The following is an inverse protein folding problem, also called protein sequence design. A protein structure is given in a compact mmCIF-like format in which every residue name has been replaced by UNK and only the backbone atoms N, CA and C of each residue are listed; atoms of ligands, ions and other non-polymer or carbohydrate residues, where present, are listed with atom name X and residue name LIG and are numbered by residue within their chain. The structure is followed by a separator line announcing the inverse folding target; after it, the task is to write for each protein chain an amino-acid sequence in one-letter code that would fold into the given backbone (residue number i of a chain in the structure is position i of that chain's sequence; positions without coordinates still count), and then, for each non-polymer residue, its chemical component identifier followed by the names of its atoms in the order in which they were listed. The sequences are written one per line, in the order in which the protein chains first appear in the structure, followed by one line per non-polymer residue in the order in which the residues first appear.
data_IF_590993717756
#
_entry.id   IF_590993717756
#
_cell.length_a   1.000
_cell.length_b   1.000
_cell.length_c   1.000
_cell.angle_alpha   90.00
_cell.angle_beta   90.00
_cell.angle_gamma   90.00
#
_symmetry.space_group_name_H-M   'P 1'
#
loop_
_entity.id
_entity.type
_entity.pdbx_description
1 polymer ?
#
# COMPACT_ATOMS: atom_id res chain seq x y z
N UNK A 1 -5.19 21.16 -1.10
CA UNK A 1 -5.44 19.99 0.25
C UNK A 1 -5.19 18.73 -0.44
N UNK A 2 -5.99 18.95 -2.22
CA UNK A 2 -6.00 17.80 -2.55
C UNK A 2 -4.78 16.98 -3.22
N UNK A 3 -4.06 17.51 -3.84
CA UNK A 3 -2.33 16.85 -4.34
C UNK A 3 -1.74 16.26 -2.96
N UNK A 4 -1.77 17.29 -1.76
CA UNK A 4 -0.45 16.85 -0.96
C UNK A 4 -1.45 15.72 -0.01
N UNK A 5 -2.63 15.36 -0.03
CA UNK A 5 -3.59 14.03 0.58
C UNK A 5 -2.91 13.44 -0.35
N UNK A 6 -3.28 12.81 -1.64
CA UNK A 6 -3.12 12.13 -2.81
C UNK A 6 -1.53 11.68 -2.57
N UNK A 7 -0.74 12.23 -2.19
CA UNK A 7 1.07 11.65 -2.38
C UNK A 7 1.31 11.34 -1.13
N UNK A 8 0.90 12.36 -0.04
CA UNK A 8 1.71 12.21 1.30
C UNK A 8 1.23 11.29 2.00
N UNK A 9 -0.22 11.03 1.59
CA UNK A 9 -0.81 9.52 2.84
C UNK A 9 -0.05 8.74 1.73
N UNK A 10 -0.29 8.03 0.82
CA UNK A 10 0.59 6.69 0.36
C UNK A 10 1.91 6.89 0.41
N UNK A 11 2.57 8.20 0.28
CA UNK A 11 3.82 7.51 0.82
C UNK A 11 3.96 7.53 2.55
N UNK A 12 3.41 7.98 3.27
CA UNK A 12 3.56 7.93 5.05
C UNK A 12 2.69 6.14 5.18
N UNK A 13 2.21 6.30 4.48
CA UNK A 13 1.58 4.47 4.63
C UNK A 13 2.23 3.75 4.67
N UNK A 14 3.30 4.02 2.92
CA UNK A 14 4.16 3.03 2.11
C UNK A 14 5.68 2.75 3.26
N UNK A 15 5.38 4.22 4.18
CA UNK A 15 6.79 4.56 5.06
C UNK A 15 6.85 3.49 5.90
N UNK A 16 5.47 3.38 6.69
CA UNK A 16 4.95 2.93 7.88
C UNK A 16 5.18 1.16 7.01
N UNK A 17 3.85 0.91 6.85
CA UNK A 17 3.65 -0.42 6.20
C UNK A 17 4.81 -1.24 5.17
N UNK A 18 5.77 -0.28 5.01
CA UNK A 18 7.00 -1.09 3.72
C UNK A 18 8.38 -1.05 4.40
N UNK A 19 8.51 0.45 4.69
CA UNK A 19 9.76 0.70 5.66
C UNK A 19 10.02 -0.13 7.05
N UNK A 20 9.19 0.55 8.09
CA UNK A 20 9.27 -0.35 9.22
C UNK A 20 8.23 -1.87 9.31
N UNK A 21 7.15 -1.77 8.80
CA UNK A 21 6.05 -3.00 9.01
C UNK A 21 7.07 -4.16 8.20
N UNK A 22 7.07 -4.37 6.96
CA UNK A 22 7.56 -5.15 6.00
C UNK A 22 9.42 -5.63 6.46
N UNK A 23 9.89 -4.43 6.93
CA UNK A 23 11.24 -4.57 7.09
C UNK A 23 11.42 -5.71 8.48
N UNK A 24 10.51 -5.29 9.81
CA UNK A 24 10.43 -5.89 10.61
C UNK A 24 10.46 -7.57 10.35
N UNK A 25 9.70 -8.03 9.57
CA UNK A 25 8.94 -9.12 9.06
C UNK A 25 9.81 -9.50 7.72
N UNK A 26 10.51 -8.70 7.77
CA UNK A 26 11.71 -9.46 6.40
C UNK A 26 12.73 -10.93 6.71
N UNK A 27 13.02 -10.64 8.21
CA UNK A 27 13.74 -11.95 8.71
C UNK A 27 13.34 -13.16 8.66
N UNK A 28 11.90 -13.11 8.67
CA UNK A 28 11.04 -14.01 8.48
C UNK A 28 10.54 -14.92 6.72
N UNK A 29 11.88 -14.16 6.13
CA UNK A 29 11.23 -14.34 4.55
C UNK A 29 10.29 -13.73 3.52
N UNK A 30 10.36 -13.56 3.04
CA UNK A 30 9.51 -12.56 1.74
C UNK A 30 7.86 -13.16 1.77
N UNK A 31 7.66 -14.27 1.87
CA UNK A 31 6.72 -15.25 1.90
C UNK A 31 5.96 -15.02 3.24
N UNK A 32 6.22 -14.83 4.24
CA UNK A 32 6.05 -14.34 5.68
C UNK A 32 5.57 -12.50 5.77
N UNK A 33 6.41 -11.99 5.64
CA UNK A 33 6.74 -10.31 5.42
C UNK A 33 5.74 -9.37 4.49
N UNK A 34 5.90 -9.77 3.27
CA UNK A 34 4.65 -10.02 2.36
C UNK A 34 3.15 -9.80 2.51
N UNK A 35 2.44 -10.70 2.86
CA UNK A 35 1.13 -11.14 3.04
C UNK A 35 0.50 -10.48 4.74
N UNK A 36 1.70 -10.35 5.54
CA UNK A 36 1.53 -10.19 6.80
C UNK A 36 1.61 -8.63 7.45
N UNK A 37 2.55 -7.65 6.48
CA UNK A 37 2.51 -6.32 6.41
C UNK A 37 1.22 -5.73 5.28
N UNK A 38 0.91 -7.07 4.40
CA UNK A 38 -0.22 -6.25 3.19
C UNK A 38 -1.63 -6.38 4.46
N UNK A 39 -1.62 -7.40 5.08
CA UNK A 39 -2.83 -8.02 5.73
C UNK A 39 -2.72 -6.80 7.28
N UNK A 40 -1.88 -6.42 7.96
CA UNK A 40 -1.95 -5.43 8.67
C UNK A 40 -2.31 -3.94 7.82
N UNK A 41 -1.86 -3.46 6.90
CA UNK A 41 -2.18 -2.42 5.95
C UNK A 41 -3.84 -2.75 5.87
N UNK A 42 -4.32 -3.76 4.54
CA UNK A 42 -5.67 -3.78 4.71
C UNK A 42 -6.84 -3.75 6.19
N UNK A 43 -6.21 -4.34 7.46
CA UNK A 43 -7.22 -3.73 8.43
C UNK A 43 -6.98 -2.65 8.85
N UNK A 44 -6.00 -2.02 8.85
CA UNK A 44 -6.05 -0.66 9.39
C UNK A 44 -6.81 0.30 8.03
N UNK A 45 -7.36 -0.19 7.14
CA UNK A 45 -8.49 0.47 6.46
C UNK A 45 -9.58 0.50 6.44
N UNK A 46 -9.90 -0.83 7.72
CA UNK A 46 -11.56 -1.32 8.30
C UNK A 46 -11.69 -2.84 7.48
N UNK A 47 -12.05 -3.76 8.09
CA UNK A 47 -13.07 -5.04 7.63
C UNK A 47 -14.05 -4.26 7.01
N UNK A 48 -14.05 -3.70 5.55
CA UNK A 48 -15.23 -3.14 4.91
C UNK A 48 -14.78 -3.67 3.15
N UNK A 49 -15.69 -3.32 2.62
CA UNK A 49 -15.33 -3.47 1.09
C UNK A 49 -14.02 -3.24 0.17
N UNK A 50 -13.35 -2.53 1.20
CA UNK A 50 -12.29 -1.97 0.60
C UNK A 50 -10.83 -3.20 0.87
N UNK A 51 -11.39 -3.84 2.02
CA UNK A 51 -10.36 -4.71 2.80
C UNK A 51 -9.46 -5.90 2.13
N UNK A 52 -10.29 -6.66 0.57
CA UNK A 52 -10.00 -7.18 0.02
C UNK A 52 -8.82 -6.51 -1.13
N UNK A 53 -9.05 -5.94 -1.80
CA UNK A 53 -8.34 -4.87 -2.39
C UNK A 53 -6.61 -4.46 -1.72
N UNK A 54 -7.24 -3.20 -0.77
CA UNK A 54 -6.35 -3.15 -0.04
C UNK A 54 -4.70 -4.09 0.35
N UNK A 55 -5.48 -5.30 0.62
CA UNK A 55 -4.66 -6.86 0.78
C UNK A 55 -3.83 -6.92 -0.44
N UNK A 56 -4.79 -6.90 -1.89
CA UNK A 56 -3.91 -7.21 -2.86
C UNK A 56 -3.09 -6.00 -3.42
N UNK A 57 -3.09 -4.86 -3.12
CA UNK A 57 -2.22 -3.55 -3.27
C UNK A 57 -1.01 -3.74 -2.53
N UNK A 58 -1.63 -4.05 -0.93
CA UNK A 58 -0.28 -4.35 -0.03
C UNK A 58 0.48 -5.24 -0.44
N UNK A 59 0.24 -6.57 -0.91
CA UNK A 59 1.52 -7.41 -1.43
C UNK A 59 1.89 -6.69 -2.75
N UNK A 60 1.10 -6.34 -3.15
CA UNK A 60 1.72 -6.07 -5.12
C UNK A 60 2.89 -5.18 -4.47
N UNK A 61 2.64 -3.69 -3.93
CA UNK A 61 3.58 -2.62 -2.99
C UNK A 61 4.68 -3.59 -2.30
N UNK A 62 4.27 -4.64 -1.38
CA UNK A 62 5.51 -4.97 -0.60
C UNK A 62 6.77 -5.73 -1.32
N UNK A 63 5.79 -6.63 -3.20
CA UNK A 63 6.73 -7.30 -3.61
C UNK A 63 7.48 -6.17 -4.62
N UNK A 64 7.02 -5.12 -5.19
CA UNK A 64 8.09 -3.70 -5.32
C UNK A 64 8.67 -3.04 -5.11
N UNK A 65 8.67 -3.38 -3.09
CA UNK A 65 9.68 -2.77 -2.28
C UNK A 65 10.60 -3.82 -2.34
N UNK A 66 10.44 -5.35 -2.25
CA UNK A 66 11.55 -5.88 -1.88
C UNK A 66 12.37 -6.12 -3.33
N UNK A 67 12.00 -6.17 -4.70
CA UNK A 67 12.68 -6.15 -6.00
C UNK A 67 13.68 -4.86 -6.48
N UNK A 68 12.66 -3.76 -5.46
CA UNK A 68 13.41 -2.65 -6.31
C UNK A 68 14.22 -2.14 -5.15
N UNK A 69 14.24 -2.52 -3.93
CA UNK A 69 15.26 -1.74 -2.35
C UNK A 69 14.46 -0.50 -2.34
N UNK A 70 13.53 0.65 -3.12
CA UNK A 70 13.47 1.16 -2.98
C UNK A 70 11.78 1.45 -2.65
N UNK A 71 11.06 2.42 -1.97
CA UNK A 71 10.25 3.01 -1.35
C UNK A 71 8.74 3.87 -2.57
N UNK A 72 10.13 4.68 -3.38
CA UNK A 72 9.31 5.56 -4.57
C UNK A 72 8.47 4.24 -5.53
N UNK A 73 8.71 3.00 -5.77
CA UNK A 73 7.71 1.80 -6.87
C UNK A 73 6.28 1.86 -5.78
N UNK A 74 6.60 1.08 -4.45
CA UNK A 74 5.15 1.66 -3.68
C UNK A 74 4.55 2.30 -3.80
N UNK A 75 5.39 3.67 -3.34
CA UNK A 75 4.60 4.96 -3.35
C UNK A 75 3.66 5.38 -4.53
N UNK A 76 4.20 5.40 -5.90
CA UNK A 76 4.19 5.96 -7.07
C UNK A 76 2.86 4.68 -7.46
N UNK A 77 3.15 3.37 -7.59
CA UNK A 77 2.15 2.25 -7.27
C UNK A 77 0.51 2.53 -6.57
N UNK A 78 0.77 2.86 -5.74
CA UNK A 78 -0.69 3.55 -4.12
C UNK A 78 -1.03 4.65 -4.57
N UNK A 79 -0.19 5.75 -5.01
CA UNK A 79 -0.89 6.59 -5.40
C UNK A 79 -1.68 6.87 -6.73
N UNK A 80 -1.24 6.29 -7.78
CA UNK A 80 -1.65 5.69 -8.98
C UNK A 80 -3.65 5.44 -8.79
N UNK A 81 -3.21 4.18 -7.49
CA UNK A 81 -4.72 3.18 -7.52
C UNK A 81 -5.46 3.74 -7.35
N UNK A 82 -5.50 4.98 -5.83
CA UNK A 82 -6.07 5.93 -5.50
C UNK A 82 -6.63 6.94 -6.24
N UNK A 83 -5.52 7.15 -6.95
CA UNK A 83 -5.82 8.55 -7.87
C UNK A 83 -7.13 7.88 -8.98
N UNK A 84 -6.72 6.82 -9.59
CA UNK A 84 -7.69 6.36 -10.41
C UNK A 84 -9.05 5.48 -9.79
N UNK A 85 -8.89 4.93 -8.42
CA UNK A 85 -10.45 4.54 -7.51
C UNK A 85 -11.36 6.16 -7.86
N UNK A 86 -10.75 7.26 -7.38
CA UNK A 86 -11.19 8.36 -7.19
C UNK A 86 -11.87 8.88 -8.02
N UNK A 87 -11.14 9.07 -9.50
CA UNK A 87 -11.35 9.20 -10.91
C UNK A 87 -12.82 8.54 -11.46
N UNK A 88 -12.52 7.39 -11.18
CA UNK A 88 -13.95 6.71 -11.60
C UNK A 88 -14.93 6.53 -10.72
N UNK A 89 -14.60 6.52 -9.37
CA UNK A 89 -15.88 6.98 -8.41
C UNK A 89 -16.27 8.87 -8.81
N UNK A 90 -15.50 9.60 -9.39
CA UNK A 90 -16.10 10.49 -9.85
C UNK A 90 -17.18 10.34 -10.99
N UNK A 91 -16.70 9.45 -12.63
CA UNK A 91 -17.27 9.88 -13.64
C UNK A 91 -18.66 9.15 -13.34
N UNK A 92 -18.25 8.05 -12.35
CA UNK A 92 -20.03 7.38 -11.85
C UNK A 92 -20.56 7.95 -11.01
N UNK A 93 -20.44 8.72 -10.61
CA UNK A 93 -21.51 9.62 -9.81
C UNK A 93 -22.12 11.04 -10.26
#
# INVERSE_FOLDING_TARGET
MMLAGAVLVPFAEEVLFRGIGYGALRRYGVWVAAPASAAVFAIAHGVNVVLVIAFLLGVACALLYERSRSIWPAVVTHAVFNASGFAIATLLL
#
